data_IF_837697352964
#
_entry.id   IF_837697352964
#
_cell.length_a   1.000
_cell.length_b   1.000
_cell.length_c   1.000
_cell.angle_alpha   90.00
_cell.angle_beta   90.00
_cell.angle_gamma   90.00
#
_symmetry.space_group_name_H-M   'P 1'
#
loop_
_entity.id
_entity.type
_entity.pdbx_description
1 polymer ?
#
# COMPACT_ATOMS: atom_id res chain seq x y z
N UNK A 1 12.43 19.53 29.51
CA UNK A 1 10.97 19.87 29.93
C UNK A 1 10.24 20.87 29.14
N UNK A 2 9.50 20.71 27.83
CA UNK A 2 8.20 18.86 27.85
C UNK A 2 8.49 18.91 26.21
N UNK A 3 8.73 17.68 25.96
CA UNK A 3 8.29 17.13 24.72
C UNK A 3 7.26 17.50 23.67
N UNK A 4 7.82 17.86 22.75
CA UNK A 4 6.97 17.99 21.45
C UNK A 4 7.03 16.33 20.68
N UNK A 5 6.34 15.57 21.08
CA UNK A 5 5.85 14.64 20.99
C UNK A 5 5.32 14.52 19.21
N UNK A 6 6.06 13.95 17.99
CA UNK A 6 5.28 14.00 16.94
C UNK A 6 3.69 13.18 17.39
N UNK A 7 2.77 13.97 17.21
CA UNK A 7 1.24 13.78 17.00
C UNK A 7 1.46 12.45 16.23
N UNK A 8 1.82 11.44 16.68
CA UNK A 8 1.16 10.20 16.04
C UNK A 8 -0.72 9.93 16.01
N UNK A 9 -0.58 10.94 15.14
CA UNK A 9 -2.28 10.88 14.49
C UNK A 9 -2.60 9.26 14.46
N UNK A 10 -3.39 8.70 14.81
CA UNK A 10 -3.48 7.10 14.95
C UNK A 10 -4.82 7.05 13.70
N UNK A 11 -3.67 6.50 12.70
CA UNK A 11 -4.03 5.92 11.44
C UNK A 11 -5.33 4.88 12.02
N UNK A 12 -6.54 5.12 12.40
CA UNK A 12 -7.72 4.23 12.16
C UNK A 12 -8.96 5.24 11.95
N UNK A 13 -8.59 6.05 10.47
CA UNK A 13 -9.12 6.45 9.62
C UNK A 13 -9.39 5.37 8.26
N UNK A 14 -10.66 4.86 7.82
CA UNK A 14 -10.82 3.59 7.01
C UNK A 14 -10.26 4.38 6.00
N UNK A 15 -8.41 3.42 5.68
CA UNK A 15 -7.73 3.61 4.62
C UNK A 15 -8.44 3.56 3.38
N UNK A 16 -8.65 5.42 2.99
CA UNK A 16 -9.13 6.21 2.04
C UNK A 16 -8.25 5.39 0.35
N UNK A 17 -9.69 5.49 -0.64
CA UNK A 17 -9.09 4.73 -2.02
C UNK A 17 -7.63 5.88 -2.17
N UNK A 18 -7.51 6.72 -1.77
CA UNK A 18 -6.38 7.78 -1.93
C UNK A 18 -5.04 7.12 -1.52
N UNK A 19 -5.42 6.15 0.06
CA UNK A 19 -4.09 5.36 0.16
C UNK A 19 -3.75 4.13 -0.52
N UNK A 20 -4.43 3.85 -0.99
CA UNK A 20 -4.84 2.42 -1.61
C UNK A 20 -3.64 2.67 -3.40
N UNK A 21 -4.77 3.70 -3.98
CA UNK A 21 -3.93 4.36 -5.26
C UNK A 21 -2.56 4.69 -5.09
N UNK A 22 -1.56 5.40 -4.40
CA UNK A 22 -0.62 5.26 -4.02
C UNK A 22 -0.12 4.65 -3.83
N UNK A 23 -0.29 3.23 -2.72
CA UNK A 23 0.81 2.44 -2.70
C UNK A 23 0.88 1.28 -3.74
N UNK A 24 -0.65 1.39 -5.05
CA UNK A 24 -0.48 0.74 -5.87
C UNK A 24 0.01 1.25 -6.93
N UNK A 25 0.48 2.64 -7.12
CA UNK A 25 1.39 3.66 -8.17
C UNK A 25 2.73 3.63 -7.35
N UNK A 26 3.19 3.52 -6.88
CA UNK A 26 4.83 2.88 -6.33
C UNK A 26 5.03 1.61 -5.98
N UNK A 27 4.48 0.94 -6.30
CA UNK A 27 4.57 -0.66 -6.37
C UNK A 27 4.76 -0.77 -7.99
N UNK A 28 4.06 -0.17 -8.66
CA UNK A 28 4.09 -0.14 -10.08
C UNK A 28 5.51 0.40 -10.39
N UNK A 29 5.89 1.54 -9.79
CA UNK A 29 7.16 2.26 -10.28
C UNK A 29 8.12 1.77 -9.33
N UNK A 30 8.27 0.90 -8.31
CA UNK A 30 9.11 -0.15 -8.47
C UNK A 30 9.48 -1.72 -9.24
N UNK A 31 8.34 -2.10 -9.61
CA UNK A 31 8.50 -3.02 -10.13
C UNK A 31 9.04 -2.81 -11.46
N UNK A 32 8.59 -1.34 -12.26
CA UNK A 32 9.26 -0.81 -13.83
C UNK A 32 10.65 -0.61 -13.31
N UNK A 33 11.42 -0.19 -12.19
CA UNK A 33 12.39 -0.04 -11.80
C UNK A 33 13.21 -1.45 -11.73
N UNK A 34 12.32 -2.56 -11.28
CA UNK A 34 13.25 -3.61 -11.17
C UNK A 34 13.33 -3.93 -9.70
N UNK A 35 13.06 -3.42 -8.65
CA UNK A 35 13.13 -3.55 -7.30
C UNK A 35 12.29 -4.51 -6.99
N UNK A 36 11.10 -4.88 -7.14
CA UNK A 36 10.50 -6.18 -6.69
C UNK A 36 10.39 -6.78 -8.42
N UNK A 37 10.04 -8.22 -8.32
CA UNK A 37 9.80 -9.44 -8.91
C UNK A 37 8.55 -9.43 -9.44
N UNK A 38 7.97 -9.26 -7.97
CA UNK A 38 6.83 -9.75 -7.89
C UNK A 38 5.67 -8.65 -7.62
N UNK A 39 4.41 -8.18 -8.70
CA UNK A 39 3.99 -7.51 -7.90
C UNK A 39 2.51 -7.71 -7.17
N UNK A 40 2.35 -8.96 -6.83
CA UNK A 40 0.77 -9.52 -5.74
C UNK A 40 1.69 -9.82 -4.63
N UNK A 41 2.70 -9.83 -4.18
CA UNK A 41 3.39 -10.09 -3.20
C UNK A 41 3.79 -9.09 -2.49
N UNK A 42 4.47 -7.93 -3.49
CA UNK A 42 4.82 -6.36 -3.00
C UNK A 42 3.14 -5.90 -2.79
N UNK A 43 2.40 -5.68 -3.20
CA UNK A 43 1.31 -5.04 -2.64
C UNK A 43 0.83 -5.69 -1.55
N UNK A 44 0.53 -7.33 -1.16
CA UNK A 44 -0.12 -7.64 -0.41
C UNK A 44 1.10 -7.42 1.10
N UNK A 45 2.42 -7.13 1.12
CA UNK A 45 3.19 -6.62 1.80
C UNK A 45 3.10 -5.22 2.45
N UNK A 46 2.54 -4.34 1.40
CA UNK A 46 2.23 -2.84 1.96
C UNK A 46 0.90 -2.41 2.08
N UNK A 47 -0.10 -3.55 1.42
CA UNK A 47 -1.17 -3.28 2.32
C UNK A 47 -0.92 -4.08 3.82
N UNK A 48 -0.44 -5.07 3.85
CA UNK A 48 -0.27 -5.48 5.73
C UNK A 48 0.16 -4.43 6.22
N UNK A 49 1.24 -3.68 5.71
CA UNK A 49 2.24 -2.78 6.53
C UNK A 49 1.21 -1.19 7.08
N UNK A 50 0.65 -1.21 5.92
CA UNK A 50 -0.05 0.08 6.25
C UNK A 50 -1.42 -0.46 6.79
N UNK A 51 -1.70 -1.39 7.31
CA UNK A 51 -2.92 -2.01 8.26
C UNK A 51 -4.07 -2.19 7.37
N UNK A 52 -4.21 -2.39 5.90
CA UNK A 52 -5.20 -2.54 4.84
C UNK A 52 -5.28 -3.97 4.84
N UNK A 53 -6.28 -4.70 5.30
CA UNK A 53 -7.42 -5.88 5.20
C UNK A 53 -7.74 -5.96 3.22
N UNK A 54 -6.90 -6.45 2.74
CA UNK A 54 -7.33 -6.82 1.05
C UNK A 54 -7.67 -8.44 1.22
N UNK A 55 -8.62 -8.98 0.74
CA UNK A 55 -8.54 -10.33 -0.34
C UNK A 55 -8.10 -10.10 -1.03
N UNK A 56 -7.89 -11.66 -1.35
CA UNK A 56 -6.77 -12.54 -2.46
C UNK A 56 -7.41 -11.98 -4.11
N UNK A 57 -8.81 -11.74 -3.80
CA UNK A 57 -9.48 -11.59 -5.36
C UNK A 57 -9.44 -9.75 -5.48
N UNK A 58 -9.58 -9.06 -4.31
CA UNK A 58 -9.01 -7.63 -4.28
C UNK A 58 -7.57 -7.44 -4.83
N UNK A 59 -6.55 -8.06 -4.49
CA UNK A 59 -5.19 -8.03 -4.45
C UNK A 59 -4.90 -8.06 -5.91
N UNK A 60 -5.62 -9.23 -6.53
CA UNK A 60 -5.33 -10.03 -7.42
C UNK A 60 -5.68 -9.16 -8.71
N UNK A 61 -7.00 -8.13 -8.68
CA UNK A 61 -7.44 -7.32 -9.48
C UNK A 61 -7.44 -5.89 -9.38
N UNK A 62 -6.72 -5.64 -8.61
CA UNK A 62 -5.49 -4.31 -8.24
C UNK A 62 -4.15 -4.30 -8.70
N UNK A 63 -4.04 -5.59 -8.61
CA UNK A 63 -2.24 -6.02 -9.81
C UNK A 63 -3.02 -6.38 -10.98
N UNK A 64 -3.83 -6.38 -11.49
CA UNK A 64 -4.17 -6.63 -12.67
C UNK A 64 -4.06 -5.32 -13.52
N UNK A 65 -5.01 -4.13 -12.64
CA UNK A 65 -5.15 -2.85 -13.08
C UNK A 65 -3.98 -1.92 -13.17
N UNK A 66 -2.67 -2.48 -12.20
CA UNK A 66 -1.43 -1.75 -11.91
C UNK A 66 -0.60 -2.31 -13.32
N UNK A 67 -0.51 -3.25 -13.45
CA UNK A 67 -0.19 -3.90 -14.82
C UNK A 67 -0.66 -3.88 -16.29
N UNK A 68 -1.97 -2.83 -16.13
CA UNK A 68 -2.55 -2.37 -17.23
C UNK A 68 -1.72 -1.06 -17.86
#
# INVERSE_FOLDING_TARGET
MTMNEPVQDGSNESLTSAQIDGIVEQTRGDLAAGHVTDLVEALRQRFTDAGISVTEAQLHSIAGEARS
#
